data_IF_066693623097
#
_entry.id   IF_066693623097
#
_cell.length_a   1.000
_cell.length_b   1.000
_cell.length_c   1.000
_cell.angle_alpha   90.00
_cell.angle_beta   90.00
_cell.angle_gamma   90.00
#
_symmetry.space_group_name_H-M   'P 1'
#
loop_
_entity.id
_entity.type
_entity.pdbx_description
1 polymer ?
#
# COMPACT_ATOMS: atom_id res chain seq x y z
N UNK A 1 -22.98 -16.66 -19.06
CA UNK A 1 -21.55 -16.34 -19.57
C UNK A 1 -20.70 -16.34 -18.00
N UNK A 2 -19.37 -17.62 -18.62
CA UNK A 2 -18.38 -17.65 -17.72
C UNK A 2 -17.54 -16.11 -17.77
N UNK A 3 -17.27 -15.45 -17.09
CA UNK A 3 -16.21 -14.83 -16.63
C UNK A 3 -14.96 -15.04 -17.27
N UNK A 4 -14.36 -16.25 -17.03
CA UNK A 4 -13.18 -16.83 -18.28
C UNK A 4 -13.43 -16.86 -19.11
N UNK A 5 -14.74 -16.95 -20.22
CA UNK A 5 -14.72 -16.43 -21.65
C UNK A 5 -15.16 -15.36 -22.01
N UNK A 6 -15.00 -13.86 -21.31
CA UNK A 6 -14.93 -12.95 -21.47
C UNK A 6 -13.39 -12.58 -21.56
N UNK A 7 -12.74 -12.95 -20.85
CA UNK A 7 -10.92 -13.13 -20.18
C UNK A 7 -10.58 -13.74 -21.39
N UNK A 8 -10.49 -15.34 -21.33
CA UNK A 8 -10.12 -15.86 -22.55
C UNK A 8 -10.53 -15.69 -24.67
N UNK A 9 -11.52 -14.81 -24.47
CA UNK A 9 -11.49 -14.04 -26.08
C UNK A 9 -9.85 -13.18 -26.09
N UNK A 10 -9.75 -12.70 -24.77
CA UNK A 10 -8.57 -11.68 -25.08
C UNK A 10 -7.29 -12.49 -25.52
N UNK A 11 -7.11 -13.75 -25.22
CA UNK A 11 -5.81 -14.30 -25.21
C UNK A 11 -5.54 -15.40 -26.57
N UNK A 12 -6.53 -15.20 -27.40
CA UNK A 12 -6.11 -15.99 -28.70
C UNK A 12 -5.18 -15.62 -29.63
N UNK A 13 -4.56 -14.11 -28.92
CA UNK A 13 -3.93 -13.75 -30.47
C UNK A 13 -2.40 -13.42 -29.78
N UNK A 14 -1.81 -14.18 -28.90
CA UNK A 14 -0.96 -14.12 -28.83
C UNK A 14 0.05 -15.55 -28.80
N UNK A 15 0.45 -15.71 -29.72
CA UNK A 15 1.43 -16.43 -30.18
C UNK A 15 2.81 -16.24 -30.57
N UNK A 16 4.02 -16.32 -30.16
CA UNK A 16 5.54 -16.06 -30.40
C UNK A 16 6.21 -15.25 -29.71
N UNK A 17 6.91 -15.31 -28.55
CA UNK A 17 8.13 -15.30 -28.48
C UNK A 17 8.54 -15.95 -27.32
N UNK A 18 9.60 -16.73 -27.17
CA UNK A 18 10.31 -17.65 -26.35
C UNK A 18 11.57 -16.90 -26.10
N UNK A 19 11.80 -16.40 -24.98
CA UNK A 19 13.13 -16.97 -24.54
C UNK A 19 13.26 -17.37 -23.47
N UNK A 20 14.48 -17.93 -22.90
CA UNK A 20 14.98 -19.29 -22.24
C UNK A 20 15.35 -18.98 -20.75
N UNK A 21 14.62 -19.72 -19.71
CA UNK A 21 15.09 -19.39 -18.43
C UNK A 21 16.43 -20.12 -18.57
N UNK A 22 17.62 -19.68 -17.63
CA UNK A 22 18.66 -20.86 -16.93
C UNK A 22 18.57 -20.15 -15.34
N UNK A 23 18.36 -21.47 -15.19
CA UNK A 23 18.27 -21.32 -13.24
C UNK A 23 20.38 -21.07 -13.22
N UNK A 24 20.47 -20.05 -12.08
CA UNK A 24 21.57 -20.31 -11.18
C UNK A 24 21.45 -19.96 -9.56
N UNK A 25 21.54 -21.01 -9.00
CA UNK A 25 21.29 -20.71 -7.49
C UNK A 25 23.08 -20.50 -6.88
N UNK A 26 23.19 -19.49 -5.96
CA UNK A 26 24.27 -18.94 -5.12
C UNK A 26 23.73 -18.41 -4.13
N UNK A 27 23.23 -19.08 -2.90
CA UNK A 27 24.63 -18.53 -1.62
C UNK A 27 24.98 -17.53 -0.54
N UNK A 28 24.80 -17.86 0.81
CA UNK A 28 24.07 -16.98 1.84
C UNK A 28 25.33 -14.94 2.22
N UNK A 29 25.88 -15.18 0.99
CA UNK A 29 27.48 -14.01 1.34
C UNK A 29 27.21 -12.96 0.76
N UNK A 30 26.41 -12.80 0.26
CA UNK A 30 25.79 -11.18 -0.94
C UNK A 30 25.31 -10.57 -0.03
N UNK A 31 24.99 -10.82 1.72
CA UNK A 31 24.26 -9.40 2.29
C UNK A 31 24.85 -8.41 2.91
N UNK A 32 26.54 -8.13 2.29
CA UNK A 32 27.46 -6.70 2.77
C UNK A 32 27.53 -5.77 1.68
N UNK A 33 26.89 -5.48 0.81
CA UNK A 33 27.36 -4.26 -0.30
C UNK A 33 26.31 -2.96 -0.69
N UNK A 34 25.08 -2.90 0.10
CA UNK A 34 24.13 -2.14 0.30
C UNK A 34 24.65 -1.03 1.39
N UNK A 35 25.41 -0.98 2.15
CA UNK A 35 26.03 -0.01 3.06
C UNK A 35 26.71 1.11 2.11
N UNK A 36 27.11 0.65 1.11
CA UNK A 36 28.10 2.02 0.28
C UNK A 36 27.76 2.45 -0.52
N UNK A 37 27.02 2.53 -1.01
CA UNK A 37 25.62 2.80 -1.89
C UNK A 37 25.41 5.03 -1.56
N UNK A 38 24.65 5.16 -0.14
CA UNK A 38 25.00 5.95 0.37
C UNK A 38 25.54 6.52 1.70
N UNK A 39 26.55 5.51 1.90
CA UNK A 39 27.79 6.17 2.71
C UNK A 39 29.19 5.97 2.35
N UNK A 40 29.22 5.42 1.28
CA UNK A 40 30.00 5.47 0.45
C UNK A 40 31.49 6.77 0.51
N UNK A 41 32.61 6.67 -0.18
CA UNK A 41 33.51 8.00 -0.15
C UNK A 41 33.54 8.63 -1.74
N UNK A 42 32.78 7.83 -2.94
CA UNK A 42 32.82 8.42 -3.96
C UNK A 42 31.64 8.98 -4.44
N UNK A 43 31.37 10.01 -3.88
CA UNK A 43 30.39 11.23 -3.94
C UNK A 43 31.39 12.31 -4.35
N UNK A 44 30.82 12.78 -5.92
CA UNK A 44 31.05 14.22 -6.43
C UNK A 44 31.76 15.12 -5.66
N UNK A 45 31.31 15.45 -4.43
CA UNK A 45 31.79 16.81 -3.95
C UNK A 45 31.36 16.19 -1.98
N UNK A 46 32.19 16.38 -1.59
CA UNK A 46 32.20 16.48 0.00
C UNK A 46 32.20 18.45 0.17
N UNK A 47 31.29 18.26 1.77
CA UNK A 47 30.61 19.61 2.57
C UNK A 47 31.50 20.06 3.47
N UNK A 48 31.79 21.19 3.58
CA UNK A 48 32.01 21.48 4.91
C UNK A 48 30.45 21.56 5.73
N UNK A 49 29.97 20.53 6.81
CA UNK A 49 29.39 19.95 7.57
C UNK A 49 28.77 21.90 8.28
N UNK A 50 29.73 22.25 8.87
CA UNK A 50 29.65 23.45 9.47
C UNK A 50 28.43 24.57 8.28
N UNK A 51 28.73 24.53 7.32
CA UNK A 51 28.66 25.58 6.39
C UNK A 51 27.11 25.21 5.67
N UNK A 52 26.74 24.09 6.11
CA UNK A 52 25.54 23.58 4.87
C UNK A 52 24.13 24.55 5.44
N UNK A 53 23.59 24.71 4.20
CA UNK A 53 22.36 25.19 4.34
C UNK A 53 21.11 24.53 4.51
N UNK A 54 20.88 24.71 5.87
CA UNK A 54 19.60 23.01 6.72
C UNK A 54 18.78 23.38 6.03
N UNK A 55 17.34 22.67 6.14
CA UNK A 55 16.08 22.92 6.52
C UNK A 55 16.31 23.30 7.73
N UNK A 56 14.87 24.03 8.62
CA UNK A 56 14.70 24.78 9.71
C UNK A 56 14.30 23.21 10.65
N UNK A 57 14.53 23.21 11.40
CA UNK A 57 14.48 21.79 12.32
C UNK A 57 13.19 21.73 12.89
N UNK A 58 12.58 20.74 12.98
CA UNK A 58 11.35 20.04 13.12
C UNK A 58 11.33 20.42 14.47
N UNK A 59 10.42 21.32 15.04
CA UNK A 59 9.75 20.84 16.64
C UNK A 59 9.38 20.00 16.88
N UNK A 60 8.88 19.09 18.07
CA UNK A 60 8.38 18.27 18.65
C UNK A 60 6.44 18.91 18.44
N UNK A 61 5.70 18.05 17.75
CA UNK A 61 4.13 17.89 17.88
C UNK A 61 3.54 17.54 18.83
N UNK A 62 4.02 17.05 19.52
CA UNK A 62 3.08 15.97 21.01
C UNK A 62 4.68 15.41 21.53
N UNK A 63 3.33 16.00 22.81
CA UNK A 63 4.31 15.33 24.19
C UNK A 63 3.06 13.67 24.65
N UNK A 64 3.63 12.89 25.49
CA UNK A 64 3.27 11.44 25.71
C UNK A 64 3.45 11.63 26.77
N UNK A 65 2.25 10.97 27.21
CA UNK A 65 2.65 9.84 28.59
C UNK A 65 1.69 8.43 28.73
N UNK A 66 2.94 7.66 29.50
CA UNK A 66 2.82 6.65 29.62
C UNK A 66 0.98 5.99 30.39
N UNK A 67 0.75 5.40 30.09
CA UNK A 67 -0.88 4.69 30.65
C UNK A 67 -0.36 4.02 32.19
N UNK A 68 -1.03 3.68 33.42
CA UNK A 68 -0.85 2.51 33.99
C UNK A 68 -1.58 1.26 33.53
N UNK A 69 -0.82 0.07 33.77
CA UNK A 69 -1.42 -1.50 33.77
C UNK A 69 -2.67 -1.44 33.75
N UNK A 70 -3.19 -0.55 34.17
CA UNK A 70 -5.04 -0.75 34.44
C UNK A 70 -5.51 -0.53 33.05
N UNK A 71 -5.24 0.10 32.21
CA UNK A 71 -5.68 0.62 31.07
C UNK A 71 -6.05 -0.20 29.84
N UNK A 72 -7.46 -0.22 29.55
CA UNK A 72 -8.33 -1.25 28.58
C UNK A 72 -7.84 -0.80 27.07
N UNK A 73 -7.17 -1.51 26.65
CA UNK A 73 -6.59 -1.17 25.36
C UNK A 73 -8.39 -1.55 24.53
N UNK A 74 -8.89 -0.75 23.36
CA UNK A 74 -10.42 -1.16 22.97
C UNK A 74 -9.94 -1.14 21.68
N UNK A 75 -8.92 -1.92 21.16
CA UNK A 75 -8.65 -2.25 19.56
C UNK A 75 -10.05 -2.36 18.67
N UNK A 76 -11.26 -2.99 18.50
CA UNK A 76 -12.18 -2.91 17.88
C UNK A 76 -12.66 -1.98 17.36
N UNK A 77 -12.45 -0.77 18.40
CA UNK A 77 -13.22 0.45 17.84
C UNK A 77 -12.68 1.22 17.35
N UNK A 78 -11.67 1.36 17.30
CA UNK A 78 -10.39 2.26 16.64
C UNK A 78 -10.40 2.64 14.79
N UNK A 79 -10.91 1.38 14.37
CA UNK A 79 -11.32 1.52 13.31
C UNK A 79 -12.50 2.18 12.78
N UNK A 80 -13.34 2.01 13.48
CA UNK A 80 -14.84 2.60 13.28
C UNK A 80 -15.09 4.37 13.12
N UNK A 81 -13.68 4.77 13.67
CA UNK A 81 -14.07 6.36 13.94
C UNK A 81 -13.15 7.17 12.81
N UNK A 82 -14.11 8.49 12.58
CA UNK A 82 -13.48 8.98 11.27
C UNK A 82 -12.32 9.65 12.59
N UNK A 83 -11.09 10.06 11.86
CA UNK A 83 -10.39 9.43 9.85
C UNK A 83 -10.59 8.07 9.60
N UNK A 84 -10.16 7.21 9.92
CA UNK A 84 -9.74 6.16 9.42
C UNK A 84 -11.60 5.52 8.34
N UNK A 85 -12.35 5.82 8.65
CA UNK A 85 -13.42 5.53 7.89
C UNK A 85 -14.53 6.62 7.39
N UNK A 86 -15.71 5.93 6.38
CA UNK A 86 -16.52 6.79 6.01
C UNK A 86 -17.86 6.51 6.37
N UNK A 87 -17.87 5.69 6.71
CA UNK A 87 -19.50 5.09 7.06
C UNK A 87 -18.46 4.40 8.51
N UNK A 88 -19.59 3.34 9.04
CA UNK A 88 -19.46 2.05 9.64
C UNK A 88 -19.22 1.30 9.29
N UNK A 89 -17.77 0.70 10.08
CA UNK A 89 -17.08 -0.73 9.30
C UNK A 89 -17.55 -0.77 10.11
N UNK A 90 -17.33 -2.33 9.20
CA UNK A 90 -17.91 -4.11 9.65
C UNK A 90 -17.06 -5.10 9.53
N UNK A 91 -17.04 -6.40 10.42
CA UNK A 91 -16.33 -7.23 9.86
C UNK A 91 -16.74 -8.16 9.10
N UNK A 92 -16.16 -8.31 7.92
CA UNK A 92 -17.07 -9.66 6.80
C UNK A 92 -15.69 -10.81 6.93
N UNK A 93 -16.47 -12.00 6.35
CA UNK A 93 -15.00 -12.86 6.21
C UNK A 93 -14.61 -13.12 4.97
N UNK A 94 -13.44 -13.62 4.63
CA UNK A 94 -12.95 -13.75 3.43
C UNK A 94 -12.97 -15.26 2.52
N UNK A 95 -13.89 -15.63 2.02
CA UNK A 95 -14.12 -17.04 1.69
C UNK A 95 -13.84 -17.33 0.34
N UNK A 96 -13.96 -16.46 -0.41
CA UNK A 96 -12.75 -17.13 -1.69
C UNK A 96 -11.58 -15.85 -2.56
N UNK A 97 -10.66 -16.25 -3.28
CA UNK A 97 -9.46 -15.77 -3.93
C UNK A 97 -9.52 -16.36 -5.13
N UNK A 98 -9.18 -15.88 -6.17
CA UNK A 98 -9.59 -16.67 -7.67
C UNK A 98 -8.25 -15.75 -8.44
N UNK A 99 -7.31 -16.27 -9.15
CA UNK A 99 -6.82 -15.57 -9.96
C UNK A 99 -7.70 -15.96 -11.48
N UNK A 100 -7.54 -14.75 -12.60
CA UNK A 100 -8.18 -14.43 -13.00
C UNK A 100 -7.26 -14.57 -14.50
N UNK A 101 -6.17 -14.53 -14.10
CA UNK A 101 -5.31 -14.06 -15.42
C UNK A 101 -4.29 -15.43 -15.29
N UNK A 102 -3.91 -16.01 -16.76
CA UNK A 102 -2.48 -16.52 -16.45
C UNK A 102 -1.51 -16.13 -17.64
N UNK A 103 -0.15 -16.83 -17.52
CA UNK A 103 1.00 -16.47 -17.76
C UNK A 103 1.31 -15.04 -17.56
N UNK A 104 1.96 -14.63 -18.58
CA UNK A 104 3.45 -13.37 -18.04
C UNK A 104 2.30 -11.48 -17.80
N UNK A 105 1.07 -11.76 -17.66
CA UNK A 105 0.23 -10.84 -17.50
C UNK A 105 0.07 -10.37 -15.81
N UNK A 106 0.13 -9.11 -15.34
CA UNK A 106 -0.51 -8.74 -14.53
C UNK A 106 -1.19 -9.66 -13.73
N UNK A 107 -0.89 -9.79 -12.61
CA UNK A 107 -1.80 -10.73 -12.10
C UNK A 107 -3.20 -10.20 -11.54
N UNK A 108 -4.33 -10.52 -11.94
CA UNK A 108 -5.81 -10.02 -11.34
C UNK A 108 -6.30 -11.15 -10.43
N UNK A 109 -7.14 -10.45 -9.40
CA UNK A 109 -8.02 -11.82 -8.76
C UNK A 109 -9.17 -10.88 -8.73
N UNK A 110 -9.81 -12.28 -8.45
CA UNK A 110 -11.56 -11.52 -7.98
C UNK A 110 -11.34 -12.64 -6.56
N UNK A 111 -11.64 -11.42 -5.89
CA UNK A 111 -11.91 -11.80 -4.28
C UNK A 111 -13.59 -11.77 -3.73
N UNK A 112 -13.81 -12.63 -2.80
CA UNK A 112 -15.23 -12.41 -2.27
C UNK A 112 -15.26 -12.80 -0.84
N UNK A 113 -15.90 -11.47 -0.08
CA UNK A 113 -16.27 -11.49 1.36
C UNK A 113 -17.60 -11.91 1.35
N UNK A 114 -18.16 -12.26 2.89
CA UNK A 114 -19.55 -12.91 3.54
C UNK A 114 -19.58 -12.13 4.75
N UNK A 115 -20.78 -11.67 4.55
CA UNK A 115 -21.14 -11.09 5.58
C UNK A 115 -21.80 -11.85 6.81
N UNK A 116 -21.47 -11.46 8.26
CA UNK A 116 -21.95 -12.63 8.95
C UNK A 116 -23.53 -12.48 8.67
N UNK A 117 -23.92 -13.90 9.14
CA UNK A 117 -25.70 -13.80 8.96
C UNK A 117 -26.49 -12.82 10.25
N UNK A 118 -27.20 -12.46 9.80
CA UNK A 118 -27.94 -11.03 10.24
C UNK A 118 -27.86 -9.71 9.83
N UNK A 119 -26.87 -9.56 8.98
CA UNK A 119 -26.21 -8.47 8.09
C UNK A 119 -26.38 -8.37 7.17
N UNK A 120 -26.86 -6.95 6.54
CA UNK A 120 -26.65 -6.95 5.40
C UNK A 120 -26.00 -5.49 4.82
N UNK A 121 -25.97 -5.50 3.60
CA UNK A 121 -24.91 -4.22 3.14
C UNK A 121 -26.13 -3.53 1.65
N UNK A 122 -26.79 -2.32 2.16
CA UNK A 122 -27.72 -1.84 0.98
C UNK A 122 -26.59 -0.83 0.22
N UNK A 123 -26.36 -1.74 -0.80
CA UNK A 123 -25.21 -0.64 -2.17
C UNK A 123 -26.43 -0.70 -3.40
N UNK A 124 -25.74 -0.22 -4.69
CA UNK A 124 -26.22 -0.28 -5.81
C UNK A 124 -24.89 -0.57 -6.78
N UNK A 125 -25.45 -1.54 -8.03
CA UNK A 125 -24.29 -1.44 -8.85
C UNK A 125 -23.82 -0.55 -9.09
N UNK A 126 -22.17 -0.32 -9.08
CA UNK A 126 -21.26 0.75 -9.45
C UNK A 126 -20.65 1.33 -7.86
N UNK A 127 -21.42 0.96 -6.73
CA UNK A 127 -20.97 1.24 -5.64
C UNK A 127 -19.14 0.73 -4.92
N UNK A 128 -18.58 0.59 -4.41
CA UNK A 128 -17.75 0.22 -3.96
C UNK A 128 -17.38 -0.01 -2.46
N UNK A 129 -16.95 -1.04 -2.00
CA UNK A 129 -16.40 -1.50 -0.42
C UNK A 129 -14.96 -0.89 0.08
N UNK A 130 -14.67 -0.29 0.81
CA UNK A 130 -13.02 0.45 1.11
C UNK A 130 -12.82 -1.18 1.99
N UNK A 131 -11.67 -1.62 1.90
CA UNK A 131 -11.02 -2.36 2.51
C UNK A 131 -9.64 -1.74 3.59
N UNK A 132 -9.67 -1.91 5.30
CA UNK A 132 -8.57 -1.15 5.98
C UNK A 132 -7.78 -2.97 6.32
N UNK A 133 -6.43 -2.15 5.31
CA UNK A 133 -5.34 -3.35 5.11
C UNK A 133 -4.85 -3.03 6.52
N UNK A 134 -4.03 -4.28 6.89
CA UNK A 134 -3.02 -4.11 7.21
C UNK A 134 -1.27 -3.63 7.05
N UNK A 135 0.04 -3.29 7.84
CA UNK A 135 1.43 -3.55 7.58
C UNK A 135 1.45 -4.57 7.82
N UNK A 136 2.72 -5.38 7.03
CA UNK A 136 3.46 -6.59 6.85
C UNK A 136 4.01 -6.61 8.21
N UNK A 137 3.46 -7.57 9.20
CA UNK A 137 3.74 -7.93 10.76
C UNK A 137 5.16 -7.73 10.31
N UNK A 138 5.98 -8.59 10.13
CA UNK A 138 8.10 -8.52 9.75
C UNK A 138 8.54 -7.18 9.62
N UNK A 139 7.54 -6.53 8.45
CA UNK A 139 7.91 -4.95 8.74
C UNK A 139 7.76 -4.07 9.71
N UNK A 140 6.60 -4.27 10.13
CA UNK A 140 6.54 -3.93 11.77
C UNK A 140 7.15 -4.49 12.88
N UNK A 141 7.83 -5.23 13.04
CA UNK A 141 8.21 -6.12 14.05
C UNK A 141 10.17 -5.38 13.31
N UNK A 142 10.63 -5.29 12.03
CA UNK A 142 11.52 -4.80 12.23
C UNK A 142 11.64 -3.41 12.23
N UNK A 143 10.64 -2.39 11.72
CA UNK A 143 10.70 -1.60 12.07
C UNK A 143 10.86 -0.75 13.73
N UNK A 144 9.84 -1.58 14.59
CA UNK A 144 10.14 -1.31 16.06
C UNK A 144 11.52 -1.64 16.41
N UNK A 145 12.22 -2.47 16.29
CA UNK A 145 13.60 -2.50 16.30
C UNK A 145 14.14 -1.50 16.02
N UNK A 146 14.57 -0.98 14.91
CA UNK A 146 14.88 0.60 14.61
C UNK A 146 14.65 1.98 15.22
N UNK A 147 13.52 1.66 15.95
CA UNK A 147 13.34 3.06 16.59
C UNK A 147 13.60 3.13 18.22
N UNK A 148 14.04 4.30 19.23
CA UNK A 148 13.79 4.31 20.29
C UNK A 148 12.68 4.54 20.85
N UNK A 149 12.07 3.96 21.95
CA UNK A 149 11.20 3.59 22.99
C UNK A 149 10.63 4.52 24.06
N UNK A 150 11.87 5.19 23.99
CA UNK A 150 12.09 6.00 24.98
C UNK A 150 11.55 6.12 26.46
N UNK A 151 10.35 6.40 26.76
CA UNK A 151 9.80 5.78 28.47
C UNK A 151 9.04 4.70 28.11
N UNK A 152 8.62 3.86 26.90
CA UNK A 152 7.99 2.32 26.74
C UNK A 152 8.33 1.50 26.88
N UNK A 153 7.68 0.86 27.99
CA UNK A 153 8.31 -0.77 28.22
C UNK A 153 8.65 -1.07 27.05
N UNK A 154 7.54 -1.09 26.11
CA UNK A 154 7.81 -2.18 24.79
C UNK A 154 6.58 -1.26 23.94
N UNK A 155 7.01 -1.98 22.86
CA UNK A 155 5.67 -1.59 21.54
C UNK A 155 4.21 -1.80 22.01
N UNK A 156 3.63 -2.21 22.62
CA UNK A 156 2.55 -2.97 23.44
C UNK A 156 1.75 -1.95 24.36
N UNK A 157 3.27 -1.50 25.20
CA UNK A 157 2.84 0.09 26.02
C UNK A 157 2.18 0.73 25.51
N UNK A 158 0.35 0.90 26.04
CA UNK A 158 -0.36 2.04 26.28
C UNK A 158 0.35 3.61 26.49
N UNK A 159 -0.23 4.30 25.47
CA UNK A 159 0.23 5.83 25.67
C UNK A 159 -0.96 6.84 25.20
N UNK A 160 -1.21 7.95 25.76
CA UNK A 160 -1.60 8.99 25.77
C UNK A 160 -0.94 10.09 24.95
N UNK A 161 -1.51 11.52 24.22
CA UNK A 161 -0.65 12.37 23.49
C UNK A 161 -0.99 13.36 24.01
N UNK A 162 -0.42 14.49 23.72
CA UNK A 162 -1.09 16.15 24.41
C UNK A 162 -0.37 16.64 22.76
N UNK A 163 -0.88 17.77 22.13
CA UNK A 163 -0.26 18.55 21.09
C UNK A 163 0.56 19.61 21.84
N UNK A 164 1.30 19.79 21.64
CA UNK A 164 2.76 20.83 21.85
C UNK A 164 3.12 21.66 20.51
N UNK A 165 2.52 21.59 19.61
CA UNK A 165 2.47 22.18 18.09
C UNK A 165 2.07 23.90 18.39
N UNK A 166 2.87 24.78 18.53
CA UNK A 166 2.10 26.11 18.06
C UNK A 166 1.75 26.16 17.03
N UNK A 167 0.24 27.24 16.82
CA UNK A 167 -0.76 27.08 15.67
C UNK A 167 0.14 27.33 14.46
N UNK A 168 -0.82 26.44 13.27
CA UNK A 168 -0.53 26.46 11.99
C UNK A 168 0.74 25.06 11.23
N UNK A 169 0.83 24.20 12.08
CA UNK A 169 0.80 22.33 11.34
C UNK A 169 0.17 21.72 11.34
N UNK A 170 -0.36 21.07 9.67
CA UNK A 170 -0.86 19.91 10.03
C UNK A 170 -0.29 18.43 10.58
N UNK A 171 -2.00 18.16 11.62
CA UNK A 171 -1.93 17.16 12.47
C UNK A 171 -1.56 16.00 12.06
N UNK A 172 -0.81 14.65 12.16
CA UNK A 172 -1.19 13.60 11.86
C UNK A 172 -2.63 13.28 12.42
N UNK A 173 -3.14 12.34 11.44
CA UNK A 173 -4.37 12.33 11.30
C UNK A 173 -4.71 10.85 12.86
N UNK A 174 -3.59 10.48 12.94
CA UNK A 174 -4.07 9.54 14.52
C UNK A 174 -3.96 10.38 15.60
N UNK A 175 -3.70 11.38 15.47
CA UNK A 175 -3.30 12.24 16.77
C UNK A 175 -4.49 12.94 17.02
N UNK A 176 -5.70 12.47 16.02
CA UNK A 176 -7.56 12.54 16.79
C UNK A 176 -7.85 11.68 17.51
N UNK A 177 -7.27 10.52 17.76
CA UNK A 177 -7.53 9.68 18.44
C UNK A 177 -7.38 9.79 20.00
N UNK A 178 -8.39 9.78 21.34
CA UNK A 178 -8.57 11.07 22.69
C UNK A 178 -8.34 9.52 23.30
N UNK A 179 -8.11 8.54 22.94
CA UNK A 179 -8.14 7.02 23.62
C UNK A 179 -6.25 6.45 24.30
N UNK A 180 -5.82 6.02 24.95
CA UNK A 180 -4.82 5.39 24.91
C UNK A 180 -4.87 4.51 23.88
N UNK A 181 -3.23 4.31 23.46
CA UNK A 181 -3.34 3.49 21.73
C UNK A 181 -1.67 2.81 22.50
N UNK A 182 -1.35 1.98 21.40
CA UNK A 182 0.25 1.09 21.69
C UNK A 182 0.75 1.83 20.53
N UNK A 183 2.15 1.68 20.60
CA UNK A 183 3.17 2.45 19.03
C UNK A 183 2.24 0.87 17.80
N UNK A 184 2.51 -0.26 18.19
CA UNK A 184 2.35 -1.64 17.62
C UNK A 184 1.06 -1.39 16.96
N UNK A 185 0.12 -0.79 17.53
CA UNK A 185 -1.35 -0.46 17.03
C UNK A 185 -1.30 0.05 15.68
N UNK A 186 -0.70 1.63 15.97
CA UNK A 186 -0.16 2.69 14.98
C UNK A 186 0.33 2.30 13.84
N UNK A 187 1.14 1.09 14.31
CA UNK A 187 2.30 1.11 13.02
C UNK A 187 1.19 -0.06 11.72
N UNK A 188 0.75 -0.71 12.83
CA UNK A 188 0.42 -2.16 12.03
C UNK A 188 -1.01 -1.48 11.36
N UNK A 189 -1.85 -0.52 11.83
CA UNK A 189 -3.38 -0.21 11.38
C UNK A 189 -3.59 1.26 11.52
N UNK A 190 -2.76 2.14 11.55
CA UNK A 190 -3.06 3.56 11.04
C UNK A 190 -1.79 4.30 10.33
N UNK A 191 -0.90 3.87 10.12
CA UNK A 191 0.48 4.60 9.72
C UNK A 191 0.67 3.74 8.51
N UNK A 192 1.37 4.84 7.21
CA UNK A 192 1.71 4.11 6.01
C UNK A 192 2.94 4.28 6.10
N UNK A 193 3.54 3.19 5.93
CA UNK A 193 5.20 2.88 6.35
C UNK A 193 6.03 3.31 5.06
N UNK A 194 5.28 3.29 4.09
CA UNK A 194 6.35 2.82 2.61
C UNK A 194 6.34 4.36 2.06
N UNK A 195 6.54 5.84 3.33
CA UNK A 195 6.67 6.76 2.48
C UNK A 195 8.04 7.16 1.85
N UNK A 196 7.88 8.44 0.72
CA UNK A 196 8.93 8.31 0.39
C UNK A 196 9.43 9.78 0.86
N UNK A 197 11.03 9.76 0.74
CA UNK A 197 11.78 10.66 1.81
C UNK A 197 11.77 11.99 1.63
N UNK A 198 11.49 12.92 2.47
CA UNK A 198 11.70 14.15 1.68
C UNK A 198 13.35 14.80 3.10
N UNK A 199 13.84 15.73 1.77
CA UNK A 199 14.85 16.35 2.65
C UNK A 199 15.13 17.18 4.25
N UNK A 200 13.91 17.21 4.41
CA UNK A 200 12.98 17.64 5.88
C UNK A 200 13.45 16.39 6.74
N UNK A 201 12.81 15.28 6.53
CA UNK A 201 12.84 14.71 6.77
C UNK A 201 14.10 13.81 6.94
N UNK A 202 15.00 13.73 6.27
CA UNK A 202 16.43 13.69 6.32
C UNK A 202 17.19 14.98 7.66
N UNK A 203 16.58 15.72 7.61
CA UNK A 203 17.54 16.75 8.19
C UNK A 203 17.00 16.55 9.36
N UNK A 204 15.39 15.54 10.27
CA UNK A 204 14.94 15.50 11.43
C UNK A 204 15.98 13.80 11.88
N UNK A 205 15.43 12.83 10.54
CA UNK A 205 16.87 11.98 11.15
C UNK A 205 18.09 11.97 11.54
N UNK A 206 18.73 12.93 10.78
CA UNK A 206 20.01 13.51 11.54
C UNK A 206 20.80 13.29 12.94
N UNK A 207 19.51 13.87 13.63
CA UNK A 207 19.57 14.19 14.85
C UNK A 207 19.80 13.02 15.71
N UNK A 208 18.94 11.91 15.54
CA UNK A 208 18.77 10.57 16.03
C UNK A 208 19.62 10.02 15.51
N UNK A 209 20.95 10.21 15.16
CA UNK A 209 22.16 9.34 14.84
C UNK A 209 23.12 9.14 16.31
N UNK A 210 23.12 7.57 16.63
CA UNK A 210 23.65 7.30 17.93
C UNK A 210 24.93 6.34 17.46
N UNK A 211 26.03 6.28 17.89
CA UNK A 211 26.79 4.90 18.13
C UNK A 211 26.51 3.65 18.53
N UNK A 212 26.35 2.87 17.71
CA UNK A 212 26.54 1.64 18.16
C UNK A 212 27.42 0.50 17.83
N UNK A 213 27.55 -0.64 18.90
CA UNK A 213 28.78 -1.66 18.91
C UNK A 213 28.70 -2.62 17.17
N UNK A 214 27.71 -2.11 16.14
CA UNK A 214 27.42 -3.02 15.30
C UNK A 214 28.20 -2.26 13.76
N UNK A 215 27.69 -1.20 13.92
CA UNK A 215 28.12 -0.31 12.56
C UNK A 215 28.79 -0.60 12.40
N UNK A 216 29.99 -0.65 10.90
CA UNK A 216 30.50 -0.32 10.57
C UNK A 216 31.28 0.73 10.19
N UNK A 217 30.25 2.16 9.85
CA UNK A 217 30.69 3.42 9.96
C UNK A 217 30.09 4.56 10.96
N UNK A 218 30.84 5.24 11.69
CA UNK A 218 30.28 6.16 12.86
C UNK A 218 28.95 6.74 12.48
N UNK A 219 28.22 7.35 13.36
CA UNK A 219 26.60 7.84 13.64
C UNK A 219 27.36 8.87 13.27
N UNK A 220 28.47 9.60 13.81
CA UNK A 220 29.02 11.30 12.82
C UNK A 220 28.84 11.08 11.40
N UNK A 221 29.56 10.18 10.57
CA UNK A 221 29.75 10.13 9.68
C UNK A 221 28.07 9.85 8.92
N UNK A 222 27.62 9.09 9.70
CA UNK A 222 26.05 8.79 8.66
C UNK A 222 24.95 9.96 9.02
N UNK A 223 25.02 10.70 10.33
CA UNK A 223 24.36 12.31 10.64
C UNK A 223 25.11 12.98 9.68
N UNK A 224 26.49 13.51 9.39
CA UNK A 224 26.55 14.35 7.96
C UNK A 224 26.76 14.13 7.37
N UNK A 225 25.59 12.65 6.18
CA UNK A 225 25.87 12.38 5.35
C UNK A 225 24.25 12.77 5.14
N UNK A 226 23.41 12.46 6.51
CA UNK A 226 21.58 12.98 6.55
C UNK A 226 21.87 14.42 6.01
N UNK A 227 22.65 15.40 6.73
CA UNK A 227 22.74 16.98 6.51
C UNK A 227 23.37 17.02 4.89
N UNK A 228 23.98 16.31 4.36
CA UNK A 228 24.22 16.73 3.48
C UNK A 228 23.29 16.33 2.59
N UNK A 229 22.56 15.42 2.44
CA UNK A 229 21.35 15.04 1.90
C UNK A 229 19.92 16.46 1.95
N UNK A 230 19.84 16.56 2.98
CA UNK A 230 18.80 17.67 3.85
C UNK A 230 19.29 18.91 3.06
N UNK A 231 20.65 19.18 2.73
CA UNK A 231 20.82 20.50 2.41
C UNK A 231 20.57 21.43 1.03
N UNK A 232 20.42 22.61 1.17
CA UNK A 232 20.71 23.07 -0.61
C UNK A 232 21.54 22.07 -1.34
N UNK A 233 23.06 22.87 -0.72
CA UNK A 233 23.77 22.48 -1.30
C UNK A 233 23.98 20.41 -2.14
N UNK A 234 23.50 19.86 -1.55
CA UNK A 234 23.09 18.57 -1.46
C UNK A 234 21.95 18.51 -2.63
N UNK A 235 21.58 18.86 -2.92
CA UNK A 235 19.97 18.85 -3.59
C UNK A 235 19.82 17.70 -4.99
N UNK A 236 21.01 18.17 -5.51
CA UNK A 236 21.37 17.44 -6.92
C UNK A 236 22.04 15.83 -5.96
N UNK A 237 22.50 15.54 -5.36
CA UNK A 237 22.46 14.30 -4.85
C UNK A 237 21.19 13.57 -4.27
N UNK A 238 20.50 14.45 -3.04
CA UNK A 238 19.42 13.89 -3.17
C UNK A 238 18.53 13.17 -4.38
N UNK A 239 18.29 14.39 -5.17
CA UNK A 239 17.33 13.90 -6.68
C UNK A 239 18.33 12.74 -7.39
N UNK A 240 19.61 12.50 -7.43
CA UNK A 240 20.35 10.97 -8.08
C UNK A 240 20.07 10.09 -7.16
N UNK A 241 20.22 10.51 -5.96
CA UNK A 241 20.63 8.72 -5.03
C UNK A 241 19.07 8.77 -4.42
N UNK A 242 18.15 9.05 -4.08
CA UNK A 242 17.15 9.12 -3.02
C UNK A 242 16.22 9.29 -3.85
N UNK A 243 15.90 10.31 -4.37
CA UNK A 243 14.35 10.79 -5.62
C UNK A 243 14.16 9.89 -6.54
N UNK A 244 15.25 9.74 -7.39
CA UNK A 244 14.76 9.10 -8.42
C UNK A 244 14.96 7.55 -8.68
N UNK A 245 15.50 6.99 -7.93
CA UNK A 245 15.83 5.33 -6.84
C UNK A 245 14.22 4.87 -6.24
N UNK A 246 13.91 6.36 -5.94
CA UNK A 246 12.62 5.98 -5.35
C UNK A 246 12.52 5.52 -4.26
N UNK A 247 13.48 5.63 -3.03
CA UNK A 247 14.22 5.17 -1.91
C UNK A 247 13.05 5.94 -1.08
N UNK A 248 12.47 4.52 0.03
CA UNK A 248 11.36 5.28 0.99
C UNK A 248 11.88 5.31 2.54
N UNK A 249 11.39 5.52 3.65
CA UNK A 249 11.81 5.77 4.75
C UNK A 249 12.67 4.72 5.34
N UNK A 250 12.00 3.09 5.34
CA UNK A 250 12.37 2.16 5.27
C UNK A 250 13.70 1.80 4.64
N UNK A 251 13.87 2.08 3.69
CA UNK A 251 15.42 1.91 2.85
C UNK A 251 16.61 2.91 3.88
N UNK A 252 15.94 4.14 4.32
CA UNK A 252 16.90 5.24 4.72
C UNK A 252 17.42 4.60 6.08
N UNK A 253 16.26 3.92 6.84
CA UNK A 253 16.65 3.49 8.12
C UNK A 253 17.61 2.37 8.24
N UNK A 254 17.49 1.26 7.01
CA UNK A 254 17.94 0.32 6.77
C UNK A 254 19.66 0.92 6.50
N UNK A 255 19.70 1.89 5.59
CA UNK A 255 20.70 1.94 4.80
C UNK A 255 21.84 3.25 6.42
N UNK A 256 21.11 3.80 7.07
CA UNK A 256 21.44 4.88 8.06
C UNK A 256 21.20 3.97 9.21
N UNK A 257 21.88 2.82 9.79
CA UNK A 257 22.04 1.64 10.80
C UNK A 257 22.24 2.54 12.47
N UNK A 258 22.58 4.15 12.29
CA UNK A 258 22.62 4.64 13.70
C UNK A 258 21.99 5.13 14.02
N UNK A 259 21.05 5.58 12.82
CA UNK A 259 20.08 6.19 12.86
C UNK A 259 18.41 5.45 13.63
N UNK A 260 18.28 6.21 15.04
CA UNK A 260 17.18 5.51 15.60
C UNK A 260 16.10 6.78 16.05
N UNK A 261 15.14 7.12 15.62
CA UNK A 261 14.07 7.90 15.68
C UNK A 261 13.64 7.10 16.73
N UNK A 262 13.23 8.74 17.72
CA UNK A 262 12.37 8.24 18.61
C UNK A 262 10.50 8.02 18.10
N UNK A 263 10.14 6.97 18.98
CA UNK A 263 8.25 6.48 18.21
C UNK A 263 7.90 7.59 18.08
N UNK A 264 7.69 9.06 19.00
CA UNK A 264 7.04 9.82 18.80
C UNK A 264 7.29 10.83 17.16
N UNK A 265 7.97 10.62 17.49
CA UNK A 265 9.16 11.78 16.07
C UNK A 265 8.83 10.90 14.54
N UNK A 266 8.65 9.51 14.69
CA UNK A 266 8.43 8.81 13.54
C UNK A 266 6.98 8.63 13.49
N UNK A 267 5.79 9.07 14.27
CA UNK A 267 4.37 9.12 14.29
C UNK A 267 4.32 10.53 14.01
N UNK A 268 5.16 11.42 14.09
CA UNK A 268 4.60 13.07 13.56
C UNK A 268 4.78 13.10 11.64
N UNK A 269 5.70 12.31 11.28
CA UNK A 269 5.99 12.15 9.78
C UNK A 269 5.37 10.84 9.02
N UNK A 270 4.36 10.04 9.75
CA UNK A 270 4.06 9.05 9.12
C UNK A 270 2.44 9.67 8.84
N UNK A 271 2.01 9.60 7.34
CA UNK A 271 0.70 10.10 7.26
C UNK A 271 0.16 8.45 7.22
N UNK A 272 -1.54 8.87 7.43
CA UNK A 272 -2.63 7.64 7.24
C UNK A 272 -2.39 6.56 6.74
N UNK A 273 -2.63 5.25 7.02
CA UNK A 273 -2.46 4.12 6.00
C UNK A 273 -4.02 4.46 5.58
N UNK A 274 -4.38 4.47 4.53
CA UNK A 274 -5.66 4.65 3.70
C UNK A 274 -6.05 3.00 3.99
N UNK A 275 -7.27 3.29 3.85
CA UNK A 275 -8.40 2.20 3.06
C UNK A 275 -8.14 2.31 1.38
N UNK A 276 -8.94 0.88 1.24
CA UNK A 276 -8.45 0.74 -0.58
C UNK A 276 -9.84 0.27 -0.71
N UNK A 277 -10.32 1.00 -1.71
CA UNK A 277 -11.74 1.09 -2.17
C UNK A 277 -11.58 0.29 -3.15
N UNK A 278 -12.60 -0.97 -3.25
CA UNK A 278 -12.85 -1.98 -4.78
C UNK A 278 -14.33 -1.60 -5.33
N UNK A 279 -14.59 -1.80 -6.31
CA UNK A 279 -15.97 -1.86 -7.09
C UNK A 279 -16.82 -3.44 -6.72
N UNK A 280 -17.83 -3.43 -6.37
CA UNK A 280 -18.83 -4.13 -6.09
C UNK A 280 -18.96 -4.89 -7.71
N UNK A 281 -19.02 -6.32 -7.76
CA UNK A 281 -19.39 -6.96 -9.36
C UNK A 281 -20.78 -7.75 -8.70
N UNK A 282 -20.87 -8.12 -7.30
CA UNK A 282 -22.15 -8.89 -7.05
C UNK A 282 -23.25 -8.02 -7.49
N UNK A 283 -24.70 -8.40 -8.44
CA UNK A 283 -26.16 -7.95 -7.97
C UNK A 283 -26.45 -7.48 -6.94
N UNK A 284 -27.40 -6.90 -6.62
CA UNK A 284 -28.39 -6.45 -5.46
C UNK A 284 -29.08 -7.51 -5.54
N UNK A 285 -29.38 -8.44 -4.61
CA UNK A 285 -30.53 -9.06 -4.69
C UNK A 285 -31.25 -9.63 -3.12
N UNK A 286 -32.72 -8.28 -3.28
CA UNK A 286 -33.30 -8.01 -2.37
C UNK A 286 -34.11 -9.21 -2.23
N UNK A 287 -34.02 -10.45 -2.35
CA UNK A 287 -34.96 -11.92 -2.26
C UNK A 287 -33.98 -12.59 -1.86
N UNK A 288 -32.37 -12.87 -1.72
CA UNK A 288 -31.89 -13.40 -1.26
C UNK A 288 -31.89 -13.53 0.15
N UNK A 289 -32.28 -14.72 1.42
CA UNK A 289 -32.91 -14.34 2.23
C UNK A 289 -31.31 -15.19 3.19
N UNK A 290 -30.27 -15.44 2.58
CA UNK A 290 -29.17 -15.77 3.00
C UNK A 290 -27.97 -14.92 3.25
N UNK A 291 -27.27 -15.36 3.63
CA UNK A 291 -25.72 -14.71 3.27
C UNK A 291 -24.93 -13.79 2.59
N UNK A 292 -25.09 -12.54 2.78
CA UNK A 292 -24.65 -11.77 1.83
C UNK A 292 -23.33 -11.85 0.96
N UNK A 293 -23.02 -12.11 -0.11
CA UNK A 293 -21.57 -11.91 -1.13
C UNK A 293 -21.38 -10.39 -1.27
N UNK A 294 -20.19 -10.17 -1.12
CA UNK A 294 -19.01 -8.99 -1.76
C UNK A 294 -18.10 -9.15 -2.36
N UNK A 295 -18.21 -9.51 -3.92
CA UNK A 295 -17.29 -9.47 -4.80
C UNK A 295 -16.26 -8.62 -5.27
N UNK A 296 -15.47 -8.56 -5.90
CA UNK A 296 -14.74 -7.26 -6.31
C UNK A 296 -13.46 -7.77 -7.09
N UNK A 297 -13.13 -7.19 -7.70
CA UNK A 297 -11.56 -7.47 -8.69
C UNK A 297 -10.57 -6.54 -9.11
N UNK A 298 -9.43 -6.95 -8.11
CA UNK A 298 -8.01 -6.01 -8.02
C UNK A 298 -7.10 -6.80 -8.79
N UNK A 299 -5.94 -5.67 -9.85
CA UNK A 299 -4.99 -5.99 -9.66
C UNK A 299 -4.16 -6.25 -8.97
N UNK A 300 -2.95 -7.11 -8.70
CA UNK A 300 -1.75 -7.14 -7.61
C UNK A 300 -0.99 -6.14 -8.02
N UNK A 301 -0.51 -5.39 -7.11
CA UNK A 301 0.32 -3.95 -7.39
C UNK A 301 1.58 -4.54 -6.87
N UNK A 302 2.23 -5.21 -8.07
CA UNK A 302 3.92 -5.20 -8.17
C UNK A 302 4.52 -4.42 -7.94
N UNK A 303 6.00 -4.23 -6.69
CA UNK A 303 6.97 -3.40 -7.18
C UNK A 303 7.87 -4.34 -7.45
N UNK A 304 8.76 -4.14 -9.05
CA UNK A 304 9.94 -4.48 -9.22
C UNK A 304 11.03 -3.58 -9.00
N UNK A 305 11.90 -4.25 -8.11
CA UNK A 305 13.39 -3.42 -7.67
C UNK A 305 13.80 -3.62 -8.86
N UNK A 306 15.14 -2.91 -9.37
CA UNK A 306 16.17 -2.87 -10.45
C UNK A 306 16.66 -4.21 -10.08
N UNK A 307 17.09 -5.43 -11.03
CA UNK A 307 17.83 -6.50 -10.59
C UNK A 307 18.84 -5.73 -11.05
N UNK A 308 20.25 -5.42 -10.34
CA UNK A 308 21.70 -5.17 -10.62
C UNK A 308 21.49 -4.42 -12.35
N UNK A 309 21.64 -3.00 -12.02
CA UNK A 309 22.03 -2.16 -12.92
C UNK A 309 23.74 -2.29 -12.17
N UNK A 310 25.00 -2.63 -12.89
CA UNK A 310 25.92 -2.67 -12.08
C UNK A 310 26.45 -0.82 -11.72
N UNK A 311 25.64 -0.23 -11.88
CA UNK A 311 26.84 1.20 -11.41
C UNK A 311 25.64 1.77 -10.26
N UNK A 312 24.46 0.81 -9.70
CA UNK A 312 23.32 1.55 -8.20
C UNK A 312 23.97 -0.19 -7.83
N UNK A 313 24.16 0.37 -7.10
CA UNK A 313 24.40 -0.95 -5.72
C UNK A 313 23.46 -1.28 -4.96
N UNK A 314 22.09 -1.19 -5.30
CA UNK A 314 20.65 -1.26 -4.72
C UNK A 314 20.46 -2.71 -5.00
N UNK A 315 21.54 -3.27 -4.35
CA UNK A 315 20.79 -5.28 -4.75
C UNK A 315 19.91 -5.54 -4.11
N UNK A 316 19.75 -4.89 -2.67
CA UNK A 316 18.44 -5.26 -1.65
C UNK A 316 17.97 -4.45 -1.01
N UNK A 317 16.11 -3.81 -1.78
CA UNK A 317 15.53 -3.12 -0.50
C UNK A 317 15.40 -4.05 1.09
N UNK A 318 15.89 -3.57 1.94
CA UNK A 318 15.34 -3.69 3.43
C UNK A 318 14.80 -2.61 4.04
N UNK A 319 13.28 -3.50 4.71
CA UNK A 319 12.49 -4.55 4.32
C UNK A 319 11.74 -4.46 2.59
N UNK A 320 12.02 -5.77 2.31
CA UNK A 320 12.20 -6.24 1.38
C UNK A 320 10.49 -5.61 0.89
N UNK A 321 9.39 -5.52 -0.17
CA UNK A 321 8.42 -5.21 -0.38
C UNK A 321 7.76 -5.82 -2.00
N UNK A 322 8.14 -7.08 -2.09
CA UNK A 322 7.42 -7.28 -3.61
C UNK A 322 5.87 -6.38 -3.71
N UNK A 323 5.28 -6.79 -2.57
CA UNK A 323 3.54 -6.13 -3.20
C UNK A 323 3.23 -5.00 -2.76
N UNK A 324 1.88 -4.43 -3.26
CA UNK A 324 1.00 -2.83 -2.77
C UNK A 324 0.59 -3.58 -1.31
N UNK A 325 0.65 -2.92 -0.27
CA UNK A 325 0.21 -2.86 0.94
C UNK A 325 -1.20 -4.01 1.08
N UNK A 326 -2.07 -3.52 0.42
CA UNK A 326 -3.29 -4.27 0.19
C UNK A 326 -3.30 -5.49 -0.17
N UNK A 327 -3.13 -5.19 -1.35
CA UNK A 327 -3.25 -6.42 -2.41
C UNK A 327 -2.33 -7.74 -1.94
N UNK A 328 -0.95 -7.17 -1.91
CA UNK A 328 -0.14 -8.07 -1.09
C UNK A 328 -0.71 -8.55 0.54
N UNK A 329 -1.21 -7.90 1.51
CA UNK A 329 -1.82 -8.43 2.27
C UNK A 329 -3.17 -9.23 2.19
N UNK A 330 -3.95 -9.03 1.21
CA UNK A 330 -5.06 -9.78 0.82
C UNK A 330 -4.62 -11.51 0.45
N UNK A 331 -3.44 -11.35 -0.20
CA UNK A 331 -2.79 -12.68 -0.99
C UNK A 331 -2.14 -13.54 0.33
N UNK A 332 -1.28 -12.19 1.38
CA UNK A 332 -1.06 -13.07 2.39
C UNK A 332 -1.88 -13.68 3.50
N UNK A 333 -3.16 -12.95 3.74
CA UNK A 333 -4.07 -13.42 4.54
C UNK A 333 -4.93 -14.79 3.97
N UNK A 334 -4.74 -14.94 2.87
CA UNK A 334 -5.30 -15.74 1.67
C UNK A 334 -4.48 -17.38 1.25
N UNK A 335 -3.49 -17.18 1.34
CA UNK A 335 -2.13 -18.25 1.11
C UNK A 335 -2.14 -18.72 2.64
N UNK A 336 -2.08 -17.57 3.78
CA UNK A 336 -1.55 -18.02 4.83
C UNK A 336 -0.24 -18.09 4.81
N UNK A 337 0.57 -17.06 3.94
CA UNK A 337 2.25 -16.75 3.71
C UNK A 337 2.73 -15.85 3.95
N UNK A 338 3.78 -15.75 4.56
CA UNK A 338 4.40 -14.30 5.03
C UNK A 338 5.56 -13.53 3.56
N UNK A 339 5.87 -14.62 2.82
CA UNK A 339 6.62 -14.50 1.71
C UNK A 339 5.73 -14.97 0.29
N UNK A 340 5.98 -13.94 -1.28
CA UNK A 340 5.58 -14.77 -1.70
C UNK A 340 6.40 -15.84 -2.88
N UNK A 341 7.25 -16.69 -2.17
CA UNK A 341 8.29 -17.80 -2.35
C UNK A 341 7.44 -19.47 -1.76
N UNK A 342 6.63 -18.44 -0.95
CA UNK A 342 6.01 -19.91 0.07
C UNK A 342 4.53 -20.11 -0.31
N UNK A 343 4.03 -20.07 -1.26
CA UNK A 343 2.93 -19.86 -1.43
C UNK A 343 2.79 -21.43 -2.63
N UNK A 344 3.95 -22.17 -2.56
CA UNK A 344 4.07 -23.84 -3.07
C UNK A 344 3.67 -24.33 -1.78
N UNK A 345 4.40 -23.98 -0.65
CA UNK A 345 4.45 -24.25 0.81
C UNK A 345 2.77 -24.47 1.59
N UNK A 346 1.55 -23.95 1.14
CA UNK A 346 0.58 -22.97 1.73
C UNK A 346 -0.56 -24.86 2.17
N UNK A 347 -0.31 -25.23 3.68
CA UNK A 347 -1.45 -26.05 4.40
C UNK A 347 -2.52 -25.05 4.19
N UNK A 348 -3.61 -25.62 3.24
CA UNK A 348 -4.68 -25.26 3.40
C UNK A 348 -5.71 -24.87 4.64
N UNK A 349 -5.53 -26.41 5.46
CA UNK A 349 -6.20 -26.45 6.51
C UNK A 349 -6.14 -25.78 7.99
N UNK A 350 -5.10 -25.27 8.45
CA UNK A 350 -4.92 -24.91 9.33
C UNK A 350 -5.29 -23.49 9.94
N UNK A 351 -5.85 -22.04 8.73
CA UNK A 351 -6.25 -20.85 8.77
C UNK A 351 -7.55 -20.63 9.30
N UNK A 352 -7.83 -19.98 10.60
CA UNK A 352 -8.99 -19.78 10.99
C UNK A 352 -9.50 -19.12 10.45
N UNK A 353 -11.08 -18.36 10.88
CA UNK A 353 -11.71 -17.58 9.69
C UNK A 353 -11.09 -16.05 9.46
N UNK A 354 -11.11 -15.79 8.32
CA UNK A 354 -10.17 -14.71 7.80
C UNK A 354 -11.44 -13.45 7.94
N UNK A 355 -10.98 -12.61 8.96
CA UNK A 355 -12.07 -11.84 9.43
C UNK A 355 -11.11 -10.63 8.98
N UNK A 356 -12.04 -10.04 8.05
CA UNK A 356 -11.58 -8.43 7.35
C UNK A 356 -12.22 -7.50 7.93
N UNK A 357 -12.09 -5.70 7.78
CA UNK A 357 -13.11 -5.03 8.30
C UNK A 357 -12.93 -4.02 7.17
N UNK A 358 -14.45 -4.05 6.50
CA UNK A 358 -14.37 -3.03 5.49
C UNK A 358 -15.67 -2.03 5.48
N UNK A 359 -15.67 -1.29 5.17
CA UNK A 359 -16.69 0.17 5.18
C UNK A 359 -17.29 0.44 3.61
N UNK A 360 -18.68 0.59 3.28
CA UNK A 360 -19.37 0.96 2.04
C UNK A 360 -19.21 2.49 1.64
N UNK A 361 -18.63 2.34 0.88
CA UNK A 361 -18.36 3.35 -0.29
C UNK A 361 -19.34 3.82 -1.68
N UNK A 362 -20.51 4.90 -1.12
CA UNK A 362 -21.39 4.86 -2.30
C UNK A 362 -20.41 6.02 -3.66
N UNK A 363 -21.34 5.63 -4.34
CA UNK A 363 -20.86 6.30 -5.81
C UNK A 363 -21.34 7.69 -5.55
N UNK A 364 -20.16 9.24 -5.16
CA UNK A 364 -20.72 10.17 -5.06
C UNK A 364 -20.82 10.80 -6.07
N UNK A 365 -20.16 9.96 -7.72
CA UNK A 365 -19.99 10.41 -9.05
C UNK A 365 -21.08 9.98 -9.44
N UNK A 366 -21.88 9.65 -8.87
CA UNK A 366 -23.46 9.10 -9.99
C UNK A 366 -23.42 8.27 -10.97
N UNK A 367 -22.40 7.72 -11.14
CA UNK A 367 -21.90 6.37 -11.94
C UNK A 367 -22.83 5.00 -11.93
N UNK A 368 -24.02 5.26 -12.21
CA UNK A 368 -24.76 4.07 -11.73
C UNK A 368 -25.38 3.74 -13.45
N UNK A 369 -26.15 2.81 -13.41
CA UNK A 369 -27.29 2.51 -15.02
C UNK A 369 -28.05 3.40 -14.74
N UNK A 370 -28.47 3.77 -15.70
CA UNK A 370 -29.89 4.80 -16.14
C UNK A 370 -31.29 4.21 -15.19
N UNK A 371 -32.06 5.05 -14.84
CA UNK A 371 -33.01 4.34 -14.11
C UNK A 371 -34.52 4.01 -15.04
N UNK A 372 -34.14 4.43 -16.25
CA UNK A 372 -34.99 3.81 -17.84
C UNK A 372 -34.05 2.58 -18.42
N UNK A 373 -34.12 1.20 -17.98
CA UNK A 373 -34.27 0.23 -18.03
C UNK A 373 -33.98 0.05 -19.58
N UNK A 374 -34.98 0.74 -20.56
CA UNK A 374 -34.90 0.26 -21.43
C UNK A 374 -33.74 1.26 -22.96
N UNK A 375 -32.88 2.16 -21.73
CA UNK A 375 -31.95 3.25 -22.29
C UNK A 375 -30.91 2.35 -22.65
N UNK A 376 -30.44 2.31 -24.02
CA UNK A 376 -29.13 1.56 -24.53
C UNK A 376 -27.79 2.32 -23.45
N UNK A 377 -26.74 1.69 -22.84
CA UNK A 377 -26.02 1.38 -22.46
C UNK A 377 -24.19 1.71 -23.32
N UNK A 378 -23.55 2.57 -23.74
CA UNK A 378 -22.08 2.29 -24.13
C UNK A 378 -21.35 1.82 -22.62
N UNK A 379 -20.11 0.96 -22.46
CA UNK A 379 -19.42 0.46 -21.83
C UNK A 379 -17.26 0.60 -22.12
N UNK A 380 -17.04 1.31 -21.61
CA UNK A 380 -15.53 1.36 -22.48
C UNK A 380 -14.77 1.25 -21.09
N UNK A 381 -14.44 -0.01 -20.74
CA UNK A 381 -13.48 -0.48 -20.47
C UNK A 381 -11.72 -0.93 -20.71
N UNK A 382 -10.69 -0.49 -19.70
CA UNK A 382 -9.96 -1.04 -19.86
C UNK A 382 -8.71 -1.88 -18.16
N UNK A 383 -8.14 -3.03 -18.28
CA UNK A 383 -7.92 -3.69 -17.13
C UNK A 383 -9.56 -4.24 -16.21
N UNK A 384 -8.19 -4.11 -14.77
CA UNK A 384 -9.42 -4.12 -13.73
C UNK A 384 -10.58 -3.11 -13.35
N UNK A 385 -10.72 -1.93 -14.40
CA UNK A 385 -11.69 -0.78 -14.58
C UNK A 385 -12.64 -1.59 -15.19
N UNK A 386 -12.94 -2.60 -15.38
CA UNK A 386 -14.41 -3.50 -16.09
C UNK A 386 -15.31 -3.52 -15.09
N UNK A 387 -14.93 -3.55 -13.66
CA UNK A 387 -15.43 -4.24 -12.40
C UNK A 387 -16.94 -3.48 -12.34
N UNK A 388 -16.98 -2.12 -12.70
CA UNK A 388 -18.33 -1.27 -12.31
C UNK A 388 -19.11 -2.34 -13.67
N UNK A 389 -18.73 -2.37 -14.89
CA UNK A 389 -19.59 -2.87 -15.84
C UNK A 389 -20.19 -4.42 -15.67
N UNK A 390 -19.59 -5.38 -14.76
CA UNK A 390 -19.74 -7.03 -14.39
C UNK A 390 -20.92 -6.40 -13.57
N UNK A 391 -20.65 -5.58 -12.60
CA UNK A 391 -22.19 -5.15 -11.83
C UNK A 391 -23.22 -4.99 -13.06
N UNK A 392 -22.87 -3.87 -13.42
CA UNK A 392 -24.47 -3.29 -14.24
C UNK A 392 -24.94 -4.54 -15.26
N UNK A 393 -24.24 -5.42 -16.05
CA UNK A 393 -24.42 -6.17 -16.73
C UNK A 393 -24.80 -7.42 -15.94
N UNK A 394 -24.81 -7.60 -14.72
CA UNK A 394 -25.39 -8.63 -13.95
C UNK A 394 -26.59 -8.20 -13.29
N UNK A 395 -26.92 -6.97 -13.01
CA UNK A 395 -27.97 -6.50 -12.69
C UNK A 395 -28.97 -6.43 -14.10
N UNK A 396 -28.54 -5.74 -14.75
CA UNK A 396 -29.44 -5.94 -16.40
C UNK A 396 -29.85 -6.98 -16.67
N UNK A 397 -29.49 -8.15 -16.12
CA UNK A 397 -29.45 -9.81 -16.53
C UNK A 397 -30.84 -10.16 -15.49
N UNK A 398 -30.34 -9.54 -14.01
CA UNK A 398 -31.85 -9.55 -13.20
C UNK A 398 -33.03 -9.18 -13.73
N UNK A 399 -32.80 -7.98 -14.23
CA UNK A 399 -33.85 -6.86 -14.49
C UNK A 399 -34.60 -7.76 -15.45
N UNK A 400 -34.25 -8.67 -16.19
CA UNK A 400 -35.08 -9.65 -17.47
C UNK A 400 -35.29 -9.07 -18.99
N UNK A 401 -34.19 -7.95 -18.95
CA UNK A 401 -34.39 -7.26 -20.35
C UNK A 401 -33.85 -8.47 -21.43
N UNK A 402 -34.36 -8.36 -22.30
CA UNK A 402 -33.77 -8.63 -24.21
C UNK A 402 -33.07 -7.73 -24.52
N UNK A 403 -32.20 -6.60 -24.04
CA UNK A 403 -31.77 -5.44 -24.60
C UNK A 403 -30.33 -5.79 -25.39
N UNK A 404 -30.60 -5.37 -26.71
CA UNK A 404 -29.47 -5.05 -27.62
C UNK A 404 -27.85 -4.38 -27.06
N UNK A 405 -26.78 -4.86 -26.58
CA UNK A 405 -25.78 -4.62 -25.83
C UNK A 405 -24.25 -3.92 -26.99
N UNK A 406 -24.19 -3.17 -27.24
CA UNK A 406 -22.79 -2.73 -27.84
C UNK A 406 -21.61 -2.86 -26.75
N UNK A 407 -20.46 -3.55 -27.00
CA UNK A 407 -19.22 -3.64 -26.57
C UNK A 407 -18.41 -3.19 -26.89
N UNK A 408 -17.44 -2.40 -26.75
CA UNK A 408 -16.14 -1.75 -26.94
C UNK A 408 -15.21 -1.85 -26.06
N UNK A 409 -14.61 -3.17 -25.87
CA UNK A 409 -13.58 -3.50 -25.27
C UNK A 409 -11.87 -2.78 -25.70
N UNK A 410 -11.84 -1.35 -25.54
CA UNK A 410 -10.68 -1.42 -25.73
C UNK A 410 -9.84 -1.59 -25.07
N UNK A 411 -8.63 -2.49 -25.75
CA UNK A 411 -7.39 -2.56 -24.85
C UNK A 411 -6.43 -0.84 -25.32
N UNK A 412 -6.76 -0.13 -24.60
CA UNK A 412 -6.14 1.42 -24.92
C UNK A 412 -4.03 1.25 -24.15
N UNK A 413 -3.64 0.50 -25.19
CA UNK A 413 -1.97 0.58 -25.26
C UNK A 413 -1.72 2.33 -25.46
N UNK A 414 -1.86 3.07 -24.68
CA UNK A 414 -1.14 4.04 -24.82
C UNK A 414 0.19 3.98 -24.70
N UNK A 415 0.74 3.42 -25.73
CA UNK A 415 2.11 3.64 -25.56
C UNK A 415 2.37 5.19 -26.31
N UNK A 416 2.50 5.93 -25.48
CA UNK A 416 3.39 7.38 -26.16
C UNK A 416 4.47 7.21 -26.48
N UNK A 417 4.91 6.93 -27.85
CA UNK A 417 5.37 7.83 -28.30
C UNK A 417 4.89 9.02 -29.23
N UNK A 418 5.85 10.03 -28.29
CA UNK A 418 5.40 11.43 -28.81
C UNK A 418 5.97 11.24 -30.40
N UNK A 419 4.80 11.42 -31.61
CA UNK A 419 4.95 12.59 -32.32
C UNK A 419 3.91 11.88 -33.12
N UNK A 420 2.91 13.24 -33.44
CA UNK A 420 1.89 13.19 -35.21
C UNK A 420 0.38 12.87 -34.38
N UNK A 421 -0.05 13.78 -33.78
CA UNK A 421 -1.76 14.40 -33.86
C UNK A 421 -2.16 14.68 -35.15
N UNK A 422 -2.71 13.58 -35.84
CA UNK A 422 -3.47 14.21 -36.77
C UNK A 422 -4.16 12.93 -37.35
N UNK A 423 -5.77 13.52 -37.87
CA UNK A 423 -6.51 11.92 -38.20
C UNK A 423 -6.83 10.92 -37.83
N UNK A 424 -8.26 10.65 -36.93
CA UNK A 424 -9.23 9.83 -37.39
C UNK A 424 -10.45 10.31 -37.01
N UNK A 425 -10.98 10.97 -37.88
CA UNK A 425 -12.38 11.30 -37.99
C UNK A 425 -12.99 10.25 -39.36
N UNK A 426 -14.03 9.49 -39.03
CA UNK A 426 -15.23 9.09 -40.11
C UNK A 426 -15.49 7.90 -40.02
N UNK A 427 -16.48 6.72 -40.02
CA UNK A 427 -17.41 5.66 -40.14
C UNK A 427 -17.57 4.77 -39.19
N UNK A 428 -18.49 4.88 -38.98
CA UNK A 428 -19.18 3.75 -38.45
C UNK A 428 -20.98 4.19 -39.05
N UNK A 429 -21.17 3.89 -39.91
CA UNK A 429 -22.92 4.11 -40.77
C UNK A 429 -23.60 2.31 -39.85
#
# INVERSE_FOLDING_TARGET
MDINYIIQSTENLHLNSSEQNKNLCISDDDVKNTANYLLGDEFEKSWDTNKLSLPPKASPLFSYKVCSEQSLFVGDHAFGFPPLSRSDVMPVQFTHLTCLTKGNSKTVYQATFKLKSGKTLDYRPGDSISILPENNAQTVAWLLQRLTLDSLHDADTLFTHEVIATKHRSLPEWSHFTFPLSLRYLLTYCCELYIPVTRRILRLLADYCFDDNVSSVSAERQRNRLLEFSSAEGKKMFEKYIQIPDLNLLDILSIFSCCRPSFIRLLEILPTLQPRSYTLINPVDKQLSCEQELSFIFTRVDFKYPESDKHVGLSDRYPSRRHGTCTGWLEKIWFGVNQPDDYQKVNFNNVGPRIIYIYLRKNITQFYLPDNISQPVIMIAAGSGIAPFISFIRQRKIDNLKVRYLFILIRIFVKIRTNSLTEFGHRVQ
#
